data_IF_702510156757
#
_entry.id   IF_702510156757
#
_cell.length_a   1.000
_cell.length_b   1.000
_cell.length_c   1.000
_cell.angle_alpha   90.00
_cell.angle_beta   90.00
_cell.angle_gamma   90.00
#
_symmetry.space_group_name_H-M   'P 1'
#
loop_
_entity.id
_entity.type
_entity.pdbx_description
1 polymer ?
#
# COMPACT_ATOMS: atom_id res chain seq x y z
N UNK A 1 -3.87 -2.82 17.87
CA UNK A 1 -3.35 -2.45 17.63
C UNK A 1 -3.26 -1.99 15.99
N UNK A 2 -2.83 -0.37 15.69
CA UNK A 2 -3.01 -0.22 14.44
C UNK A 2 -1.61 -0.01 13.74
N UNK A 3 -1.71 -1.29 12.64
CA UNK A 3 -0.83 -1.79 11.88
C UNK A 3 -0.61 -0.97 10.36
N UNK A 4 0.43 -0.43 10.30
CA UNK A 4 0.24 0.74 9.14
C UNK A 4 1.53 -0.19 7.76
N UNK A 5 1.32 0.38 6.68
CA UNK A 5 2.01 -0.50 5.84
C UNK A 5 3.45 0.35 5.51
N UNK A 6 3.96 1.59 5.17
CA UNK A 6 3.99 2.54 5.61
C UNK A 6 3.99 3.55 6.99
N UNK A 7 5.12 3.60 6.62
CA UNK A 7 5.30 5.42 8.14
C UNK A 7 6.47 5.91 7.52
N UNK A 8 6.13 7.19 7.51
CA UNK A 8 7.40 8.14 7.52
C UNK A 8 7.45 8.98 8.50
N UNK A 9 9.15 9.02 8.81
CA UNK A 9 9.12 9.86 9.79
C UNK A 9 10.21 11.28 9.90
N UNK A 10 10.06 11.22 8.04
CA UNK A 10 11.26 12.57 8.02
C UNK A 10 12.60 12.50 7.51
N UNK A 11 13.09 11.15 8.05
CA UNK A 11 14.37 11.02 7.67
C UNK A 11 14.27 9.60 7.21
N UNK A 12 13.54 8.81 7.20
CA UNK A 12 13.19 7.69 6.95
C UNK A 12 12.05 6.93 6.48
N UNK A 13 11.78 5.50 5.54
CA UNK A 13 10.83 4.98 5.45
C UNK A 13 10.59 3.80 6.19
N UNK A 14 9.90 3.93 7.02
CA UNK A 14 9.48 2.64 8.34
C UNK A 14 8.50 1.66 6.95
N UNK A 15 8.55 0.37 6.16
CA UNK A 15 8.36 -0.33 5.65
C UNK A 15 8.20 -1.57 6.41
N UNK A 16 6.63 -1.94 6.46
CA UNK A 16 6.15 -3.38 7.24
C UNK A 16 6.80 -3.87 6.45
N UNK A 17 7.91 -5.43 6.88
CA UNK A 17 7.56 -6.76 6.17
C UNK A 17 6.54 -7.64 6.29
N UNK A 18 5.59 -7.23 5.35
CA UNK A 18 4.30 -8.57 5.31
C UNK A 18 4.47 -9.59 4.41
N UNK A 19 5.87 -9.70 4.58
CA UNK A 19 6.95 -11.49 4.71
C UNK A 19 6.37 -12.43 5.91
N UNK A 20 6.58 -11.42 6.80
CA UNK A 20 6.97 -12.03 7.89
C UNK A 20 5.53 -12.38 9.05
N UNK A 21 4.61 -11.56 8.04
CA UNK A 21 3.11 -11.69 8.75
C UNK A 21 2.43 -12.74 8.71
N UNK A 22 1.88 -13.51 9.44
CA UNK A 22 0.92 -12.88 10.73
C UNK A 22 2.03 -12.64 12.02
N UNK A 23 3.24 -13.99 11.43
CA UNK A 23 3.87 -14.53 12.67
C UNK A 23 4.51 -13.02 13.32
N UNK A 24 5.26 -11.84 12.85
CA UNK A 24 6.06 -11.09 13.70
C UNK A 24 5.40 -9.97 12.73
N UNK A 25 5.54 -8.81 13.57
CA UNK A 25 5.70 -7.30 13.19
C UNK A 25 6.90 -6.76 12.83
N UNK A 26 7.82 -6.41 11.86
CA UNK A 26 8.86 -6.23 11.79
C UNK A 26 8.91 -4.89 10.77
N UNK A 27 9.24 -3.48 10.96
CA UNK A 27 9.57 -2.36 10.48
C UNK A 27 10.83 -2.63 9.74
N UNK A 28 11.40 -2.63 8.52
CA UNK A 28 12.51 -1.81 7.70
C UNK A 28 12.49 -0.49 7.53
N UNK A 29 13.63 -0.35 8.37
CA UNK A 29 13.98 1.43 8.21
C UNK A 29 14.66 1.59 6.87
N UNK A 30 14.21 2.43 6.03
CA UNK A 30 14.60 2.56 4.43
C UNK A 30 15.24 3.96 4.68
N UNK A 31 16.42 4.37 4.21
CA UNK A 31 17.27 5.64 4.38
C UNK A 31 17.75 6.02 3.05
N UNK A 32 17.55 5.25 2.31
CA UNK A 32 17.69 5.14 0.97
C UNK A 32 17.04 4.39 -0.16
N UNK A 33 16.93 5.41 -1.50
CA UNK A 33 15.85 4.90 -2.68
C UNK A 33 16.08 3.36 -3.07
N UNK A 34 17.61 2.87 -2.57
CA UNK A 34 18.44 1.90 -2.90
C UNK A 34 17.86 0.84 -2.61
N UNK A 35 17.10 1.10 -0.77
CA UNK A 35 16.71 0.20 0.18
C UNK A 35 15.30 0.25 0.01
N UNK A 36 14.58 1.29 -0.41
CA UNK A 36 13.22 1.15 -0.73
C UNK A 36 12.91 0.20 -1.69
N UNK A 37 13.94 0.25 -2.86
CA UNK A 37 13.71 -0.63 -4.25
C UNK A 37 13.76 -1.94 -3.90
N UNK A 38 14.66 -2.26 -2.96
CA UNK A 38 14.93 -3.11 -2.22
C UNK A 38 13.55 -3.90 -1.57
N UNK A 39 13.04 -3.39 -0.96
CA UNK A 39 11.83 -3.80 0.26
C UNK A 39 10.96 -3.45 -1.32
N UNK A 40 10.77 -2.71 -1.93
CA UNK A 40 9.61 -3.66 -3.43
C UNK A 40 9.92 -4.32 -3.96
N UNK A 41 10.93 -4.40 -4.51
CA UNK A 41 11.55 -5.86 -5.55
C UNK A 41 11.42 -7.30 -4.82
N UNK A 42 11.87 -7.42 -3.28
CA UNK A 42 11.78 -8.25 -2.14
C UNK A 42 9.91 -8.76 -1.91
N UNK A 43 9.34 -7.97 -2.46
CA UNK A 43 8.20 -7.93 -1.75
C UNK A 43 7.48 -7.92 -0.11
N UNK A 44 8.79 -6.88 0.75
CA UNK A 44 8.48 -6.73 1.79
C UNK A 44 7.15 -5.95 1.82
N UNK A 45 7.06 -4.32 0.72
CA UNK A 45 5.86 -3.64 0.83
C UNK A 45 5.03 -4.70 -0.91
N UNK A 46 3.42 -4.52 -0.30
CA UNK A 46 2.82 -4.80 -1.58
C UNK A 46 1.68 -4.28 -1.68
N UNK A 47 1.17 -4.55 -2.65
CA UNK A 47 -0.04 -3.67 -3.86
C UNK A 47 0.19 -2.65 -4.35
N UNK A 48 -0.75 -2.06 -5.42
CA UNK A 48 -0.06 -1.23 -6.22
C UNK A 48 -0.24 0.19 -5.46
N UNK A 49 -0.98 0.82 -4.70
CA UNK A 49 -1.08 2.23 -3.72
C UNK A 49 0.31 2.01 -3.13
N UNK A 50 0.27 1.16 -1.96
CA UNK A 50 1.41 0.96 -1.43
C UNK A 50 3.05 0.76 -2.16
N UNK A 51 3.45 0.32 -3.06
CA UNK A 51 4.36 0.73 -3.87
C UNK A 51 4.13 1.98 -4.56
N UNK A 52 3.45 2.47 -4.79
CA UNK A 52 3.61 4.04 -5.73
C UNK A 52 3.82 4.75 -4.61
N UNK A 53 3.30 4.66 -3.54
CA UNK A 53 3.71 6.01 -2.29
C UNK A 53 4.83 5.29 -1.52
N UNK A 54 5.30 4.07 -1.43
CA UNK A 54 6.44 3.57 -1.48
C UNK A 54 8.04 4.03 -2.03
N UNK A 55 7.59 4.29 -4.02
CA UNK A 55 8.64 4.67 -4.74
C UNK A 55 8.19 6.28 -4.54
N UNK A 56 7.41 6.99 -3.67
CA UNK A 56 7.55 8.76 -3.69
C UNK A 56 8.29 9.06 -2.92
N UNK A 57 7.67 8.13 -1.52
CA UNK A 57 9.06 8.59 -0.54
C UNK A 57 10.66 7.59 -0.65
N UNK A 58 10.47 7.10 -1.58
CA UNK A 58 12.31 6.95 -2.35
C UNK A 58 12.47 7.66 -2.71
N UNK A 59 12.00 8.95 -3.33
CA UNK A 59 12.81 10.05 -4.58
C UNK A 59 12.48 10.98 -3.40
N UNK A 60 11.97 10.68 -2.26
CA UNK A 60 12.08 12.22 -1.65
C UNK A 60 13.25 11.81 -0.40
N UNK A 61 13.95 10.60 -0.33
CA UNK A 61 14.93 10.57 0.59
C UNK A 61 16.24 10.85 -0.25
N UNK A 62 16.16 10.85 -1.42
CA UNK A 62 17.31 10.80 -2.60
C UNK A 62 16.78 11.51 -3.45
N UNK A 63 16.62 12.46 -3.97
CA UNK A 63 15.88 13.32 -5.19
C UNK A 63 17.40 13.58 -6.42
N UNK A 64 17.68 12.44 -7.30
CA UNK A 64 18.76 12.45 -7.74
C UNK A 64 18.07 11.37 -9.03
N UNK A 65 18.27 11.33 -10.18
CA UNK A 65 18.03 10.51 -11.22
C UNK A 65 18.22 9.21 -11.09
N UNK A 66 19.12 8.78 -10.28
CA UNK A 66 19.72 7.47 -10.45
C UNK A 66 18.88 6.53 -9.60
N UNK A 67 18.17 7.29 -8.30
CA UNK A 67 16.93 6.96 -7.46
C UNK A 67 15.66 6.44 -8.30
N UNK A 68 15.55 7.14 -9.43
CA UNK A 68 14.18 6.99 -10.29
C UNK A 68 14.45 5.88 -10.77
N UNK A 69 15.91 5.26 -11.58
CA UNK A 69 16.17 4.45 -12.18
C UNK A 69 15.63 2.96 -11.31
N UNK A 70 16.81 3.03 -10.21
CA UNK A 70 16.65 1.82 -9.37
C UNK A 70 15.28 1.75 -8.94
N UNK A 71 14.61 2.65 -8.82
CA UNK A 71 12.92 2.27 -8.44
C UNK A 71 12.09 1.85 -9.35
N UNK A 72 12.20 2.26 -10.83
CA UNK A 72 11.75 1.86 -11.92
C UNK A 72 12.01 0.18 -12.23
N UNK A 73 13.07 -0.04 -11.69
CA UNK A 73 13.86 -1.71 -11.80
C UNK A 73 12.95 -2.70 -11.10
N UNK A 74 12.67 -1.98 -9.75
CA UNK A 74 12.44 -3.01 -8.67
C UNK A 74 10.62 -3.57 -8.89
N UNK A 75 9.88 -3.34 -9.73
CA UNK A 75 8.78 -3.89 -10.20
C UNK A 75 8.21 -3.61 -11.53
N UNK A 76 9.12 -4.08 -12.92
CA UNK A 76 8.77 -3.37 -14.28
C UNK A 76 7.04 -3.18 -14.34
N UNK A 77 6.70 -4.32 -13.68
CA UNK A 77 5.17 -4.48 -14.33
C UNK A 77 3.83 -3.52 -13.14
N UNK A 78 4.69 -2.71 -12.20
CA UNK A 78 3.71 -2.07 -11.65
C UNK A 78 3.29 -0.77 -11.91
N UNK A 79 2.23 -0.09 -12.72
CA UNK A 79 1.59 0.77 -12.84
C UNK A 79 1.73 2.00 -12.02
N UNK A 80 1.09 1.58 -11.01
CA UNK A 80 1.53 3.12 -9.68
C UNK A 80 2.66 3.37 -9.69
N UNK A 81 3.57 2.11 -9.11
CA UNK A 81 5.05 2.49 -9.59
C UNK A 81 5.51 3.84 -10.20
N UNK A 82 5.19 3.77 -11.28
CA UNK A 82 5.76 4.74 -12.89
C UNK A 82 4.49 5.60 -12.46
N UNK A 83 3.28 5.71 -12.56
CA UNK A 83 2.42 6.91 -12.32
C UNK A 83 3.31 7.74 -11.32
N UNK A 84 3.87 7.25 -9.70
CA UNK A 84 4.15 8.17 -8.80
C UNK A 84 5.43 8.80 -8.96
N UNK A 85 6.85 7.93 -10.05
CA UNK A 85 7.76 8.76 -9.81
C UNK A 85 7.66 9.43 -11.25
N UNK A 86 6.67 9.67 -12.28
CA UNK A 86 6.63 10.68 -13.04
C UNK A 86 5.88 11.44 -12.29
N UNK A 87 4.65 11.38 -11.15
CA UNK A 87 4.39 12.62 -10.71
C UNK A 87 5.43 13.44 -9.90
N UNK A 88 6.20 12.23 -8.78
CA UNK A 88 7.53 12.97 -8.51
C UNK A 88 8.62 13.77 -9.22
N UNK A 89 8.86 13.44 -10.79
CA UNK A 89 9.45 14.24 -11.75
C UNK A 89 9.07 15.74 -11.30
N UNK A 90 8.16 15.68 -11.93
CA UNK A 90 7.35 17.47 -11.92
C UNK A 90 7.25 17.95 -10.81
N UNK A 91 7.09 17.02 -9.72
CA UNK A 91 7.48 18.40 -8.66
C UNK A 91 8.56 18.84 -7.77
N UNK A 92 8.08 20.28 -7.58
CA UNK A 92 9.29 21.18 -7.18
C UNK A 92 10.01 20.44 -5.64
N UNK A 93 9.18 19.93 -4.64
CA UNK A 93 9.13 20.03 -3.70
C UNK A 93 8.89 18.21 -3.54
N UNK A 94 9.60 17.25 -3.35
CA UNK A 94 9.93 15.92 -3.72
C UNK A 94 9.16 15.28 -2.17
N UNK A 95 9.70 16.01 -1.26
CA UNK A 95 8.85 15.61 -0.20
C UNK A 95 7.45 15.95 0.52
N UNK A 96 7.18 17.20 -0.32
CA UNK A 96 5.90 17.21 0.39
C UNK A 96 5.02 16.55 -0.70
N UNK A 97 5.45 16.40 -1.79
CA UNK A 97 4.74 15.30 -2.89
C UNK A 97 4.60 14.25 -2.73
N UNK A 98 5.33 13.42 -1.87
CA UNK A 98 5.32 12.13 -1.56
C UNK A 98 4.27 12.21 -0.11
N UNK A 99 4.61 12.88 0.47
CA UNK A 99 3.14 13.26 1.32
C UNK A 99 1.74 13.42 0.89
N UNK A 100 1.73 14.53 0.13
CA UNK A 100 0.65 14.50 -0.83
C UNK A 100 0.29 13.00 -1.31
N UNK A 101 1.02 12.51 -2.44
CA UNK A 101 0.60 10.85 -2.83
C UNK A 101 0.10 10.28 -1.93
N UNK A 102 0.74 10.26 -0.77
CA UNK A 102 0.22 9.51 0.45
C UNK A 102 -1.20 9.21 0.96
N UNK A 103 -1.14 10.62 1.07
CA UNK A 103 -2.90 11.66 1.85
C UNK A 103 -3.66 11.32 0.77
N UNK A 104 -3.79 11.60 -0.60
CA UNK A 104 -4.72 11.26 -1.23
C UNK A 104 -5.34 9.66 -1.35
N UNK A 105 -4.09 8.51 -1.61
CA UNK A 105 -4.24 7.65 -1.27
C UNK A 105 -5.38 7.07 -0.20
N UNK A 106 -4.97 7.87 0.83
CA UNK A 106 -5.83 7.40 1.59
C UNK A 106 -7.41 8.02 1.70
N UNK A 107 -7.26 9.13 1.42
CA UNK A 107 -8.99 9.59 0.68
C UNK A 107 -9.54 9.11 0.13
N UNK A 108 -8.72 9.02 -1.05
CA UNK A 108 -9.21 7.96 -2.11
C UNK A 108 -9.82 6.28 -1.65
N UNK A 109 -9.08 5.61 -1.18
CA UNK A 109 -9.76 4.64 -0.30
C UNK A 109 -10.40 5.10 0.53
N UNK A 110 -10.39 5.82 1.50
CA UNK A 110 -12.31 6.01 2.50
C UNK A 110 -12.92 6.60 1.24
N UNK A 111 -13.31 6.91 0.57
CA UNK A 111 -14.24 7.55 -0.35
C UNK A 111 -14.49 5.98 -1.80
N UNK A 112 -13.82 5.44 -1.69
CA UNK A 112 -13.97 4.64 -2.28
C UNK A 112 -14.68 3.41 -1.77
N UNK A 113 -14.50 3.42 0.03
CA UNK A 113 -15.25 2.42 1.08
C UNK A 113 -16.85 2.92 1.66
N UNK A 114 -16.62 4.47 1.33
CA UNK A 114 -18.24 4.93 1.43
C UNK A 114 -18.93 4.92 0.14
N UNK A 115 -18.58 5.10 -0.39
CA UNK A 115 -19.15 5.17 -1.70
C UNK A 115 -19.66 3.21 -1.80
N UNK A 116 -18.98 2.39 -1.96
CA UNK A 116 -18.79 0.69 -2.11
C UNK A 116 -20.05 0.17 -0.98
N UNK A 117 -20.02 0.79 0.21
CA UNK A 117 -20.35 0.53 1.22
C UNK A 117 -22.11 0.90 1.09
N UNK A 118 -22.52 1.81 0.23
CA UNK A 118 -23.71 2.00 -0.15
C UNK A 118 -24.60 0.69 -0.72
N UNK A 119 -23.80 0.05 -1.36
CA UNK A 119 -24.18 -0.54 -2.54
C UNK A 119 -24.49 -2.33 -2.11
N UNK A 120 -24.06 -1.98 -0.93
CA UNK A 120 -23.84 -3.84 -0.33
C UNK A 120 -25.67 -3.97 0.50
N UNK A 121 -26.06 -5.07 0.49
CA UNK A 121 -27.13 -4.81 1.39
C UNK A 121 -26.91 -5.54 2.92
N UNK A 122 -27.94 -5.19 3.75
CA UNK A 122 -28.01 -5.79 4.98
C UNK A 122 -28.21 -7.45 5.04
N UNK A 123 -26.79 -7.72 5.71
CA UNK A 123 -26.17 -9.31 5.95
C UNK A 123 -25.95 -10.04 4.48
N UNK A 124 -24.93 -8.89 3.40
CA UNK A 124 -24.54 -9.76 2.02
C UNK A 124 -23.40 -10.48 2.78
N UNK A 125 -23.16 -11.71 2.24
CA UNK A 125 -22.08 -12.24 2.30
C UNK A 125 -21.31 -12.59 1.10
N UNK A 126 -19.91 -11.82 1.06
CA UNK A 126 -19.42 -10.85 0.27
C UNK A 126 -17.82 -11.76 -0.25
N UNK A 127 -17.57 -12.52 -1.46
CA UNK A 127 -16.27 -12.87 -1.89
C UNK A 127 -15.01 -11.94 -1.85
N UNK A 128 -13.98 -11.84 -1.18
CA UNK A 128 -12.79 -11.00 -1.53
C UNK A 128 -11.32 -12.12 -1.90
N UNK A 129 -11.33 -11.42 -3.03
CA UNK A 129 -9.59 -12.31 -3.45
C UNK A 129 -8.10 -10.90 -3.42
N UNK A 130 -7.14 -11.69 -3.24
CA UNK A 130 -5.83 -11.12 -2.88
C UNK A 130 -5.70 -9.87 -1.85
N UNK A 131 -4.71 -9.48 -1.58
CA UNK A 131 -5.00 -8.53 -0.24
C UNK A 131 -5.27 -7.07 -0.49
N UNK A 132 -6.55 -6.51 -0.26
CA UNK A 132 -6.75 -5.34 -0.93
C UNK A 132 -6.98 -4.64 0.11
N UNK A 133 -6.31 -4.58 1.40
CA UNK A 133 -6.90 -4.02 2.39
C UNK A 133 -5.94 -2.97 3.00
N UNK A 134 -5.98 -2.30 4.17
CA UNK A 134 -4.73 -1.43 4.63
C UNK A 134 -3.39 -1.41 3.98
N UNK A 135 -2.80 -2.85 4.31
CA UNK A 135 -1.90 -3.35 4.36
C UNK A 135 -1.25 -2.99 3.05
N UNK A 136 -2.10 -2.95 1.71
CA UNK A 136 -1.86 -3.08 -0.29
C UNK A 136 -1.94 -1.07 -0.31
N UNK A 137 -2.20 -0.36 0.53
CA UNK A 137 -2.56 0.88 0.41
C UNK A 137 -1.91 1.89 1.39
N UNK A 138 -2.09 2.86 1.22
CA UNK A 138 -1.32 4.09 1.98
C UNK A 138 -2.08 4.10 3.42
N UNK A 139 -3.83 3.04 3.24
CA UNK A 139 -4.68 2.73 4.39
C UNK A 139 -5.97 2.39 4.37
N UNK A 140 -6.82 1.90 5.09
CA UNK A 140 -8.26 1.89 5.01
C UNK A 140 -8.47 0.71 3.95
N UNK A 141 -7.75 0.48 2.65
CA UNK A 141 -8.03 -0.56 1.58
C UNK A 141 -8.68 -0.44 0.56
N UNK A 142 -8.55 -0.59 -0.29
CA UNK A 142 -9.47 -0.81 -1.66
C UNK A 142 -11.03 -1.86 -1.52
N UNK A 143 -10.78 -3.00 -1.79
CA UNK A 143 -12.26 -3.62 -1.35
C UNK A 143 -12.58 -4.29 -0.31
N UNK A 144 -11.30 -4.56 0.79
CA UNK A 144 -11.00 -4.85 1.85
C UNK A 144 -12.13 -3.45 2.64
N UNK A 145 -11.29 -1.95 1.99
CA UNK A 145 -12.27 -1.04 2.48
C UNK A 145 -13.58 -0.55 2.64
N UNK A 146 -13.96 -1.54 1.18
CA UNK A 146 -15.77 -1.32 1.62
C UNK A 146 -16.10 -2.15 2.47
N UNK A 147 -15.74 -3.63 2.37
CA UNK A 147 -16.11 -4.35 3.59
C UNK A 147 -16.14 -3.72 4.67
N UNK A 148 -14.94 -3.22 5.61
CA UNK A 148 -15.23 -2.59 6.97
C UNK A 148 -15.89 -0.83 6.85
N UNK A 149 -16.19 -0.49 5.02
CA UNK A 149 -17.56 0.81 5.89
C UNK A 149 -18.18 0.04 5.67
N UNK A 150 -19.00 -1.37 5.59
CA UNK A 150 -20.29 -2.14 5.78
C UNK A 150 -20.03 -2.71 6.90
N UNK A 151 -19.63 -2.80 7.31
CA UNK A 151 -19.37 -3.96 8.85
C UNK A 151 -20.62 -3.58 9.57
N UNK A 152 -21.21 -2.76 9.61
CA UNK A 152 -22.63 -2.20 10.61
C UNK A 152 -23.52 -2.84 9.89
N UNK A 153 -23.09 -3.16 8.67
CA UNK A 153 -24.21 -4.05 8.20
C UNK A 153 -25.15 -5.77 8.24
N UNK A 154 -23.59 -5.84 9.11
CA UNK A 154 -23.72 -7.49 9.59
C UNK A 154 -23.27 -8.28 8.50
N UNK A 155 -22.36 -8.01 7.76
CA UNK A 155 -21.85 -8.83 6.44
C UNK A 155 -21.06 -10.13 6.66
N UNK A 156 -21.12 -11.12 6.33
CA UNK A 156 -19.99 -12.14 5.99
C UNK A 156 -19.16 -11.91 4.84
N UNK A 157 -18.08 -12.91 4.88
CA UNK A 157 -16.91 -12.28 4.42
C UNK A 157 -16.15 -14.11 4.05
N UNK A 158 -15.61 -14.47 2.61
CA UNK A 158 -15.27 -15.30 2.38
C UNK A 158 -13.85 -14.52 1.65
N UNK A 159 -12.91 -14.61 2.03
CA UNK A 159 -11.43 -14.65 1.45
C UNK A 159 -10.64 -15.68 0.60
N UNK A 160 -10.44 -15.80 -0.60
CA UNK A 160 -9.54 -15.98 -1.56
C UNK A 160 -8.33 -16.38 -0.84
N UNK A 161 -7.60 -17.90 -0.57
CA UNK A 161 -6.41 -18.01 -0.22
C UNK A 161 -5.20 -17.25 -0.74
N UNK A 162 -5.19 -17.04 -2.23
CA UNK A 162 -4.38 -16.54 -3.02
C UNK A 162 -3.07 -17.19 -3.01
N UNK A 163 -2.89 -17.91 -3.39
CA UNK A 163 -1.29 -18.87 -4.47
C UNK A 163 -0.47 -17.86 -5.03
N UNK A 164 0.87 -17.90 -5.22
CA UNK A 164 1.25 -19.06 -3.97
C UNK A 164 1.78 -18.50 -2.57
N UNK A 165 1.85 -16.74 -2.91
CA UNK A 165 1.80 -16.22 -1.59
C UNK A 165 1.16 -16.15 -0.12
N UNK A 166 -0.26 -16.82 -0.74
CA UNK A 166 -0.99 -17.26 0.50
C UNK A 166 -2.30 -15.77 1.15
N UNK A 167 -1.85 -14.54 0.70
CA UNK A 167 -2.35 -13.23 0.98
C UNK A 167 -3.63 -13.09 1.62
N UNK A 168 -4.33 -14.22 0.94
CA UNK A 168 -6.01 -14.28 1.53
C UNK A 168 -5.32 -14.90 3.33
N UNK A 169 -5.07 -15.76 3.10
CA UNK A 169 -4.72 -16.48 4.48
C UNK A 169 -3.87 -15.96 5.33
N UNK A 170 -3.14 -15.20 4.66
CA UNK A 170 -1.98 -14.79 6.05
C UNK A 170 -2.06 -13.10 6.19
N UNK A 171 -2.90 -12.67 5.03
CA UNK A 171 -2.88 -10.85 5.74
C UNK A 171 -4.58 -10.68 5.39
N UNK A 172 -5.32 -11.34 4.68
CA UNK A 172 -6.54 -10.69 4.87
C UNK A 172 -7.74 -11.20 5.46
N UNK A 173 -7.32 -12.52 6.14
CA UNK A 173 -8.27 -13.47 7.21
C UNK A 173 -8.37 -13.62 8.57
#
# INVERSE_FOLDING_TARGET
MNVQALRWTGDALEVLDQRLLPERIVYLRCRTAAEVAAAIRDMAVRGAPAIGCAAAFGIALEPKESSYDILAKSRPTAVNLFWALERMRRAADKRAEAEAIFSEDLAVNLEIGAHGAKLIPQGARILTYCNTGALATAGHGTALGVIRSARDKGVSVIACETRPYLQGARLTA
#
